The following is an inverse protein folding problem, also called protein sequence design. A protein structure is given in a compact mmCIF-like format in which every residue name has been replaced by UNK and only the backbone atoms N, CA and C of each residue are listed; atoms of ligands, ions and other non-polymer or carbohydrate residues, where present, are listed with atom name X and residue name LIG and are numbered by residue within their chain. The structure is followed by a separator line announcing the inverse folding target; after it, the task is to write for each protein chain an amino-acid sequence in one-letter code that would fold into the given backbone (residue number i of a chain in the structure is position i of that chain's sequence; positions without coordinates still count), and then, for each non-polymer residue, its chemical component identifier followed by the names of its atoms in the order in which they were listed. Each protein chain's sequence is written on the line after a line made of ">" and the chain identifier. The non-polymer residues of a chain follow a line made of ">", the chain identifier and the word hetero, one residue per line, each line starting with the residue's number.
data_IF_684490145333
#
_entry.id   IF_684490145333
#
_cell.length_a   1.000
_cell.length_b   1.000
_cell.length_c   1.000
_cell.angle_alpha   90.00
_cell.angle_beta   90.00
_cell.angle_gamma   90.00
#
_symmetry.space_group_name_H-M   'P 1'
#
loop_
_entity.id
_entity.type
_entity.pdbx_description
1 polymer ?
#
# COMPACT_ATOMS: atom_id res chain seq x y z
N UNK A 1 7.91 -24.30 -15.43
CA UNK A 1 9.15 -23.42 -15.21
C UNK A 1 8.79 -22.85 -13.75
N UNK A 2 9.42 -22.46 -12.97
CA UNK A 2 8.90 -22.20 -11.68
C UNK A 2 8.27 -21.01 -11.42
N UNK A 3 6.82 -20.65 -11.43
CA UNK A 3 6.89 -19.03 -10.88
C UNK A 3 7.78 -18.56 -10.34
N UNK A 4 8.65 -18.89 -8.99
CA UNK A 4 9.06 -18.45 -7.87
C UNK A 4 10.25 -17.53 -9.03
N UNK A 5 11.06 -17.78 -9.85
CA UNK A 5 12.11 -17.19 -10.70
C UNK A 5 11.41 -16.03 -11.19
N UNK A 6 10.15 -15.13 -11.40
CA UNK A 6 9.62 -14.37 -12.26
C UNK A 6 9.50 -13.67 -11.15
N UNK A 7 9.33 -14.04 -9.84
CA UNK A 7 8.90 -13.04 -8.45
C UNK A 7 10.37 -12.25 -7.86
N UNK A 8 11.61 -12.80 -8.31
CA UNK A 8 12.74 -12.22 -7.54
C UNK A 8 12.57 -13.39 -6.78
N UNK A 9 13.79 -12.78 -5.92
CA UNK A 9 14.83 -13.55 -4.55
C UNK A 9 13.60 -13.54 -3.61
N UNK A 10 13.31 -12.84 -3.54
CA UNK A 10 12.17 -12.78 -1.84
C UNK A 10 11.43 -13.86 -1.39
N UNK A 11 11.68 -14.51 -0.59
CA UNK A 11 10.53 -15.64 -0.15
C UNK A 11 9.16 -15.71 -0.12
N UNK A 12 8.98 -16.83 -1.13
CA UNK A 12 7.36 -17.01 -0.55
C UNK A 12 6.98 -16.89 0.14
N UNK A 13 5.52 -16.14 1.15
CA UNK A 13 4.76 -16.43 2.39
C UNK A 13 5.74 -15.40 3.18
N UNK A 14 6.38 -14.30 2.66
CA UNK A 14 6.85 -13.45 3.56
C UNK A 14 5.50 -12.49 4.33
N UNK A 15 4.45 -12.32 3.46
CA UNK A 15 3.26 -11.53 3.63
C UNK A 15 1.99 -11.97 4.29
N UNK A 16 2.97 -13.32 4.60
CA UNK A 16 0.90 -14.43 5.27
C UNK A 16 0.80 -13.73 6.43
N UNK A 17 -0.64 -13.80 6.08
CA UNK A 17 -1.71 -12.91 7.45
C UNK A 17 -1.74 -11.26 7.50
N UNK A 18 -1.09 -11.04 6.49
CA UNK A 18 -1.40 -9.56 6.26
C UNK A 18 -2.76 -9.15 5.19
N UNK A 19 -3.30 -8.34 5.15
CA UNK A 19 -4.58 -7.33 4.27
C UNK A 19 -3.98 -6.69 3.52
N UNK A 20 -4.08 -6.17 2.21
CA UNK A 20 -3.40 -4.88 1.62
C UNK A 20 -4.56 -4.44 0.96
N UNK A 21 -4.54 -3.32 1.11
CA UNK A 21 -5.55 -2.87 -0.30
C UNK A 21 -4.73 -2.06 -1.21
N UNK A 22 -4.93 -2.64 -2.87
CA UNK A 22 -4.47 -2.08 -3.74
C UNK A 22 -4.98 -0.99 -4.27
N UNK A 23 -4.80 -0.09 -4.55
CA UNK A 23 -5.48 1.58 -5.14
C UNK A 23 -4.28 1.83 -6.38
N UNK A 24 -4.93 1.12 -7.87
CA UNK A 24 -4.46 1.92 -8.63
C UNK A 24 -5.52 2.04 -10.44
N UNK A 25 -5.89 3.30 -10.48
CA UNK A 25 -6.41 2.81 -11.81
C UNK A 25 -6.19 2.26 -13.19
N UNK A 26 -5.47 1.59 -13.09
CA UNK A 26 -4.71 1.42 -13.98
C UNK A 26 -4.55 -0.46 -13.78
N UNK A 27 -5.67 -1.28 -14.72
CA UNK A 27 -6.11 -2.35 -14.17
C UNK A 27 -4.67 -3.14 -14.47
N UNK A 28 -4.24 -2.89 -15.20
CA UNK A 28 -2.64 -4.02 -15.67
C UNK A 28 -1.86 -3.77 -14.34
N UNK A 29 -1.53 -2.67 -13.85
CA UNK A 29 -0.64 -2.78 -12.41
C UNK A 29 -0.82 -3.05 -11.09
N UNK A 30 -2.60 -3.07 -11.43
CA UNK A 30 -3.65 -3.23 -9.87
C UNK A 30 -3.08 -4.59 -10.04
N UNK A 31 -3.10 -5.04 -11.28
CA UNK A 31 -3.55 -6.70 -11.38
C UNK A 31 -2.27 -7.30 -11.03
N UNK A 32 -1.08 -6.90 -11.26
CA UNK A 32 0.07 -6.80 -11.45
C UNK A 32 0.81 -7.14 -9.78
N UNK A 33 0.50 -5.54 -8.94
CA UNK A 33 0.75 -5.42 -7.50
C UNK A 33 -0.71 -6.77 -6.93
N UNK A 34 -1.63 -7.00 -7.14
CA UNK A 34 -2.46 -7.59 -6.16
C UNK A 34 -2.13 -9.19 -6.30
N UNK A 35 -1.63 -9.73 -7.94
CA UNK A 35 -1.12 -10.48 -7.94
C UNK A 35 0.14 -11.75 -6.90
N UNK A 36 1.11 -10.29 -7.01
CA UNK A 36 2.53 -10.02 -6.37
C UNK A 36 2.00 -10.66 -4.75
N UNK A 37 0.99 -9.46 -4.65
CA UNK A 37 0.94 -9.86 -2.74
C UNK A 37 0.55 -11.09 -2.39
N UNK A 38 -0.42 -11.31 -3.32
CA UNK A 38 -1.49 -12.71 -2.89
C UNK A 38 -0.21 -14.15 -3.13
N UNK A 39 0.69 -13.80 -4.35
CA UNK A 39 2.00 -14.78 -4.02
C UNK A 39 2.75 -15.01 -3.38
N UNK A 40 2.84 -13.78 -2.47
CA UNK A 40 3.71 -13.95 -1.19
C UNK A 40 2.70 -14.02 -0.10
N UNK A 41 1.23 -14.51 0.03
CA UNK A 41 1.05 -15.06 1.53
C UNK A 41 -0.31 -13.46 1.59
N UNK A 42 -0.72 -12.73 0.93
CA UNK A 42 -0.94 -11.56 1.74
C UNK A 42 -2.95 -11.87 1.35
N UNK A 43 -3.90 -11.88 1.59
CA UNK A 43 -4.98 -11.55 1.32
C UNK A 43 -4.85 -10.00 0.52
N UNK A 44 -5.60 -9.84 -0.49
CA UNK A 44 -5.62 -8.69 -1.21
C UNK A 44 -6.89 -7.93 -1.75
N UNK A 45 -7.27 -6.35 -1.40
CA UNK A 45 -8.42 -5.90 -1.62
C UNK A 45 -8.23 -4.90 -2.81
N UNK A 46 -8.99 -4.58 -4.01
CA UNK A 46 -8.78 -3.78 -4.78
C UNK A 46 -9.56 -1.99 -4.98
N UNK A 47 -9.07 -1.54 -5.26
CA UNK A 47 -9.81 0.44 -5.70
C UNK A 47 -9.42 0.49 -6.69
N UNK A 48 -9.87 1.02 -7.44
CA UNK A 48 -9.53 1.84 -8.70
C UNK A 48 -9.52 3.36 -9.08
N UNK A 49 -9.87 3.62 -7.80
CA UNK A 49 -9.78 5.39 -7.33
C UNK A 49 -10.11 5.77 -5.85
N UNK A 50 -9.90 7.08 -5.73
CA UNK A 50 -10.11 7.75 -4.59
C UNK A 50 -11.12 7.11 -3.48
N UNK A 51 -12.28 7.32 -3.89
CA UNK A 51 -13.44 7.34 -3.29
C UNK A 51 -13.76 5.82 -3.10
N UNK A 52 -13.26 5.09 -4.16
CA UNK A 52 -13.48 3.49 -3.96
C UNK A 52 -12.33 3.44 -2.77
N UNK A 53 -11.28 4.07 -2.74
CA UNK A 53 -10.28 3.59 -1.49
C UNK A 53 -10.72 3.86 -0.27
N UNK A 54 -11.22 4.92 -0.06
CA UNK A 54 -11.58 5.07 1.24
C UNK A 54 -12.83 4.43 1.45
N UNK A 55 -13.66 3.84 0.88
CA UNK A 55 -14.87 3.30 1.57
C UNK A 55 -14.18 1.91 1.39
N UNK A 56 -13.62 1.16 1.07
CA UNK A 56 -13.07 -0.07 1.18
C UNK A 56 -12.04 -0.24 2.45
N UNK A 57 -11.46 1.02 2.66
CA UNK A 57 -10.02 1.06 4.02
C UNK A 57 -11.07 1.23 5.29
N UNK A 58 -11.75 2.20 5.09
CA UNK A 58 -13.10 2.35 5.95
C UNK A 58 -13.73 1.10 6.91
N UNK A 59 -14.26 0.70 5.61
CA UNK A 59 -14.66 -0.51 5.77
C UNK A 59 -14.15 -1.91 6.48
N UNK A 60 -13.02 -1.96 5.72
CA UNK A 60 -12.42 -3.39 5.99
C UNK A 60 -11.25 -3.18 6.67
N UNK A 61 -10.83 -2.17 7.15
CA UNK A 61 -9.31 -1.84 7.71
C UNK A 61 -8.37 -2.94 7.60
N UNK A 62 -7.81 -2.40 6.61
CA UNK A 62 -6.39 -3.52 5.51
C UNK A 62 -5.48 -3.30 6.56
N UNK A 63 -4.14 -3.55 6.87
CA UNK A 63 -2.71 -3.76 7.42
C UNK A 63 -2.07 -2.94 6.94
N UNK A 64 -2.08 -2.45 5.31
CA UNK A 64 -1.56 -1.65 4.75
C UNK A 64 -1.81 -1.24 3.33
N UNK A 65 -1.89 0.10 2.75
CA UNK A 65 -2.75 0.59 1.58
C UNK A 65 -1.30 0.71 0.56
N UNK A 66 -1.38 0.42 -0.73
CA UNK A 66 -0.90 1.35 -1.97
C UNK A 66 -1.33 1.34 -2.46
N UNK A 67 -0.98 3.14 -2.73
CA UNK A 67 -1.89 4.05 -3.48
C UNK A 67 -1.13 4.77 -4.93
N UNK A 68 -1.42 4.90 -5.13
CA UNK A 68 -0.98 5.79 -6.97
C UNK A 68 -1.83 7.00 -6.45
N UNK A 69 -1.17 8.22 -6.60
CA UNK A 69 -1.38 9.45 -6.80
C UNK A 69 -2.10 10.09 -7.55
N UNK A 70 -1.78 9.40 -9.43
CA UNK A 70 -2.54 10.02 -10.16
C UNK A 70 -3.61 9.13 -10.75
N UNK A 71 -4.91 9.96 -10.25
CA UNK A 71 -6.26 9.04 -10.30
C UNK A 71 -7.17 10.04 -10.58
N UNK A 72 -7.83 9.66 -12.14
CA UNK A 72 -9.57 10.20 -12.04
C UNK A 72 -10.10 10.51 -10.57
N UNK A 73 -10.73 11.67 -10.36
CA UNK A 73 -12.03 12.12 -9.63
C UNK A 73 -11.13 12.34 -8.13
N UNK A 74 -11.67 11.74 -6.85
CA UNK A 74 -10.80 12.26 -6.04
C UNK A 74 -9.13 11.48 -6.27
N UNK A 75 -8.20 12.40 -6.31
CA UNK A 75 -7.02 11.60 -6.96
C UNK A 75 -6.69 11.46 -5.46
N UNK A 76 -5.25 10.78 -6.31
CA UNK A 76 -4.12 10.04 -5.07
C UNK A 76 -4.10 10.89 -3.86
N UNK A 77 -3.71 12.34 -3.94
CA UNK A 77 -3.04 13.19 -3.40
C UNK A 77 -4.30 13.36 -2.14
N UNK A 78 -5.20 13.93 -2.53
CA UNK A 78 -6.48 14.35 -1.87
C UNK A 78 -6.70 12.49 -0.88
N UNK A 79 -6.89 11.33 -1.91
CA UNK A 79 -7.51 10.31 -0.81
C UNK A 79 -6.64 9.96 0.32
N UNK A 80 -5.00 10.37 -0.33
CA UNK A 80 -3.88 10.11 1.19
C UNK A 80 -4.27 10.76 1.97
N UNK A 81 -4.82 12.57 1.68
CA UNK A 81 -5.43 13.59 3.06
C UNK A 81 -6.02 12.65 3.86
N UNK A 82 -7.36 12.48 2.96
CA UNK A 82 -8.54 12.13 3.70
C UNK A 82 -8.38 10.61 5.10
N UNK A 83 -7.38 9.67 4.03
CA UNK A 83 -6.95 8.43 4.48
C UNK A 83 -6.37 8.98 6.22
N UNK A 84 -5.51 9.86 5.78
CA UNK A 84 -4.94 10.18 7.16
C UNK A 84 -5.39 11.41 8.55
N UNK A 85 -6.47 11.54 8.03
CA UNK A 85 -7.34 12.47 8.74
C UNK A 85 -8.97 12.30 9.09
N UNK A 86 -9.27 10.55 8.60
CA UNK A 86 -10.23 10.28 9.27
C UNK A 86 -9.90 9.01 10.24
N UNK A 87 -10.93 8.74 11.74
CA UNK A 87 -10.24 7.86 12.39
C UNK A 87 -10.70 6.28 11.83
N UNK A 88 -11.15 5.87 11.47
CA UNK A 88 -10.96 5.37 10.87
C UNK A 88 -10.07 4.35 10.07
N UNK A 89 -9.46 5.26 9.12
CA UNK A 89 -7.29 4.94 8.91
C UNK A 89 -6.96 5.57 9.14
N UNK A 90 -6.69 6.43 9.81
CA UNK A 90 -5.24 7.35 9.89
C UNK A 90 -4.53 6.45 10.74
N UNK A 91 -4.45 5.60 10.93
CA UNK A 91 -3.06 4.91 11.60
C UNK A 91 -3.64 3.62 10.56
N UNK A 92 -3.92 3.07 9.57
CA UNK A 92 -3.50 1.80 8.77
C UNK A 92 -2.14 2.74 7.35
N UNK A 93 -0.92 1.94 7.46
CA UNK A 93 0.20 2.50 7.03
C UNK A 93 0.04 2.10 5.24
N UNK A 94 0.56 3.52 4.68
CA UNK A 94 0.45 4.14 3.24
C UNK A 94 1.28 3.62 2.44
N UNK A 95 1.81 3.02 0.98
CA UNK A 95 2.81 3.29 0.86
C UNK A 95 2.37 3.54 -0.77
N UNK A 96 2.81 4.88 -1.14
CA UNK A 96 2.73 5.17 -2.22
C UNK A 96 3.46 4.29 -3.58
N UNK A 97 2.74 3.88 -4.69
CA UNK A 97 3.44 3.66 -6.08
C UNK A 97 3.10 4.52 -6.67
N UNK A 98 3.94 5.38 -7.56
CA UNK A 98 3.16 6.10 -8.44
C UNK A 98 4.45 6.53 -9.42
N UNK A 99 3.86 6.94 -10.69
CA UNK A 99 4.46 7.56 -11.96
C UNK A 99 4.99 8.68 -12.04
N UNK A 100 4.93 9.74 -11.02
CA UNK A 100 4.83 10.71 -10.91
C UNK A 100 5.67 11.60 -9.56
N UNK A 101 6.97 10.73 -9.95
CA UNK A 101 7.74 10.98 -8.64
C UNK A 101 7.78 13.09 -7.98
N UNK A 102 7.08 13.76 -9.09
CA UNK A 102 7.22 15.48 -8.93
C UNK A 102 6.55 15.20 -7.87
N UNK A 103 4.95 14.55 -7.42
CA UNK A 103 4.41 14.73 -6.32
C UNK A 103 5.16 14.43 -4.85
N UNK A 104 6.02 14.18 -5.04
CA UNK A 104 6.58 13.39 -3.39
C UNK A 104 6.25 15.00 -2.85
N UNK A 105 6.82 15.59 -3.10
CA UNK A 105 7.22 17.18 -2.33
C UNK A 105 5.92 17.66 -1.93
N UNK A 106 4.91 17.32 -2.73
CA UNK A 106 3.71 17.60 -2.03
C UNK A 106 2.85 17.03 -1.20
N UNK A 107 3.50 15.49 -1.26
CA UNK A 107 2.81 14.54 0.07
C UNK A 107 3.34 14.61 1.16
N UNK A 108 4.55 15.37 1.26
CA UNK A 108 5.06 15.00 2.28
C UNK A 108 5.34 16.61 3.28
N UNK A 109 4.89 17.52 2.13
CA UNK A 109 4.54 18.78 2.55
C UNK A 109 3.39 19.30 3.06
N UNK A 110 2.06 18.26 2.74
CA UNK A 110 0.92 17.84 3.39
C UNK A 110 1.11 18.24 5.52
N UNK A 111 0.12 18.63 5.86
CA UNK A 111 0.18 18.66 7.40
C UNK A 111 -0.61 17.49 7.94
N UNK A 112 -0.32 16.30 7.54
CA UNK A 112 -0.52 14.62 7.57
C UNK A 112 0.69 13.80 8.31
N UNK A 113 0.71 12.67 8.68
CA UNK A 113 1.83 12.03 9.42
C UNK A 113 2.29 11.33 7.69
N UNK A 114 3.45 11.46 7.30
CA UNK A 114 3.82 11.10 5.78
C UNK A 114 3.32 9.34 5.52
N UNK A 115 3.61 8.99 4.61
CA UNK A 115 3.31 7.86 4.12
C UNK A 115 4.81 7.14 4.48
N UNK A 116 4.27 5.69 5.08
CA UNK A 116 5.87 4.59 5.60
C UNK A 116 6.48 4.57 4.07
N UNK A 117 5.80 4.70 2.98
CA UNK A 117 6.84 4.43 1.68
C UNK A 117 6.74 5.04 0.55
N UNK A 118 7.53 4.92 -0.20
CA UNK A 118 7.09 6.16 -1.71
C UNK A 118 8.19 5.48 -2.48
N UNK A 119 7.77 4.84 -3.44
CA UNK A 119 8.00 4.16 -4.63
C UNK A 119 8.10 4.45 -5.53
N UNK A 120 8.57 4.67 -6.83
CA UNK A 120 8.49 5.25 -8.45
C UNK A 120 8.21 3.83 -8.96
N UNK A 121 7.20 3.87 -9.97
CA UNK A 121 7.35 3.17 -10.98
C UNK A 121 8.20 3.54 -12.13
N UNK A 122 8.63 2.40 -13.08
CA UNK A 122 8.27 1.05 -13.03
C UNK A 122 8.89 0.47 -11.35
N UNK A 123 8.70 -0.54 -11.00
CA UNK A 123 8.39 -1.08 -9.32
C UNK A 123 9.52 -2.71 -9.66
N UNK A 124 10.71 -2.95 -9.34
CA UNK A 124 11.19 -3.75 -9.03
C UNK A 124 10.47 -4.81 -8.04
N UNK A 125 9.82 -5.64 -8.37
CA UNK A 125 8.84 -7.07 -7.59
C UNK A 125 9.32 -7.41 -6.24
N UNK A 126 10.63 -7.38 -6.12
CA UNK A 126 11.65 -7.61 -4.85
C UNK A 126 11.89 -6.63 -4.22
N UNK A 127 11.85 -5.42 -4.77
CA UNK A 127 11.60 -3.82 -4.13
C UNK A 127 10.23 -3.62 -3.24
N UNK A 128 10.03 -3.75 -4.39
CA UNK A 128 8.11 -3.63 -3.36
C UNK A 128 7.87 -4.87 -2.27
N UNK A 129 8.44 -5.80 -2.52
CA UNK A 129 7.22 -6.83 -1.21
C UNK A 129 8.62 -6.66 -0.23
N UNK A 130 9.85 -6.17 0.07
CA UNK A 130 10.73 -6.25 0.63
C UNK A 130 10.38 -5.05 1.67
N UNK A 131 9.99 -3.76 0.61
CA UNK A 131 9.26 -2.27 1.61
C UNK A 131 7.95 -2.83 1.81
N UNK A 132 6.80 -3.15 1.61
CA UNK A 132 5.87 -3.58 1.96
C UNK A 132 5.98 -4.56 3.21
N UNK A 133 6.60 -5.28 3.72
CA UNK A 133 7.10 -6.27 4.38
C UNK A 133 7.97 -5.40 5.67
N UNK A 134 8.59 -4.63 5.02
CA UNK A 134 9.22 -3.84 6.17
C UNK A 134 8.28 -3.44 7.15
N UNK A 135 7.30 -2.35 6.12
CA UNK A 135 6.30 -1.59 6.98
C UNK A 135 5.43 -2.20 7.88
N UNK A 136 4.84 -3.81 7.28
CA UNK A 136 3.97 -4.44 8.37
C UNK A 136 4.98 -5.01 9.34
N UNK A 137 5.62 -4.94 9.48
CA UNK A 137 6.59 -5.34 10.18
C UNK A 137 7.08 -4.34 11.66
N UNK A 138 7.47 -3.02 10.99
CA UNK A 138 6.69 -1.65 11.78
C UNK A 138 5.44 -2.15 12.48
N UNK A 139 4.48 -2.02 11.92
CA UNK A 139 3.07 -1.96 12.35
C UNK A 139 2.83 -3.24 13.21
N UNK A 140 3.30 -4.15 12.93
CA UNK A 140 3.12 -5.40 14.38
C UNK A 140 3.72 -4.86 15.79
N UNK A 141 5.06 -4.10 15.11
CA UNK A 141 5.71 -3.99 16.58
C UNK A 141 5.17 -2.80 17.33
N UNK A 142 4.63 -1.85 16.50
CA UNK A 142 4.05 -0.54 17.46
C UNK A 142 2.83 -1.11 18.40
N UNK A 143 1.66 -2.63 17.73
CA UNK A 143 0.58 -2.80 17.93
C UNK A 143 0.83 -4.10 19.45
N UNK A 144 2.04 -4.57 19.34
CA UNK A 144 2.88 -5.54 20.60
C UNK A 144 3.11 -4.53 22.00
N UNK A 145 3.93 -3.15 21.05
CA UNK A 145 4.38 -2.23 22.38
C UNK A 145 3.18 -1.80 23.33
N UNK A 146 2.19 -1.50 22.51
CA UNK A 146 0.21 -1.03 22.82
C UNK A 146 -0.37 -2.55 23.84
N UNK A 147 0.47 -3.32 23.26
CA UNK A 147 -0.48 -3.97 24.40
C UNK A 147 0.26 -4.67 25.38
N UNK A 148 1.35 -3.75 25.69
CA UNK A 148 1.99 -4.34 27.37
C UNK A 148 1.69 -3.42 27.95
N UNK A 149 1.57 -3.90 29.53
CA UNK A 149 0.79 -3.11 30.34
C UNK A 149 2.22 -1.97 30.88
#
# INVERSE_FOLDING_TARGET
>A
MDDRALLGDVPLGKLNGACILVVDDDDEIRTFLATLFSDHGAAVLEASDGAQALEVASRSRPDLITLDLSMPGVDGIEAFSRLRTADATEEIPVCIITGHPEFRQVIYDRPVTPPEGFLDKPCDPDHVVKTVHRILGLGRRKKERSRKP
#
